data_IF_363145832245
#
_entry.id   IF_363145832245
#
_cell.length_a   1.000
_cell.length_b   1.000
_cell.length_c   1.000
_cell.angle_alpha   90.00
_cell.angle_beta   90.00
_cell.angle_gamma   90.00
#
_symmetry.space_group_name_H-M   'P 1'
#
loop_
_entity.id
_entity.type
_entity.pdbx_description
1 polymer ?
#
# COMPACT_ATOMS: atom_id res chain seq x y z
N UNK A 1 -19.14 -16.65 -0.51
CA UNK A 1 -19.89 -16.23 -1.44
C UNK A 1 -19.51 -14.66 -1.72
N UNK A 2 -19.01 -14.73 -2.58
CA UNK A 2 -18.82 -13.34 -3.20
C UNK A 2 -19.71 -11.98 -2.75
N UNK A 3 -19.18 -11.34 -2.70
CA UNK A 3 -19.71 -9.85 -1.99
C UNK A 3 -20.91 -9.51 -3.37
N UNK A 4 -21.89 -9.25 -2.64
CA UNK A 4 -23.51 -8.58 -3.15
C UNK A 4 -23.15 -7.26 -4.47
N UNK A 5 -23.33 -7.35 -5.31
CA UNK A 5 -23.47 -6.52 -6.41
C UNK A 5 -23.12 -4.37 -5.67
N UNK A 6 -23.57 -3.90 -4.99
CA UNK A 6 -23.04 -2.96 -3.94
C UNK A 6 -22.01 -3.05 -3.43
N UNK A 7 -21.40 -4.44 -2.79
CA UNK A 7 -20.64 -4.73 -1.97
C UNK A 7 -19.22 -4.07 -3.25
N UNK A 8 -19.31 -5.11 -3.96
CA UNK A 8 -18.73 -4.97 -4.99
C UNK A 8 -18.37 -3.66 -5.50
N UNK A 9 -19.55 -2.84 -5.97
CA UNK A 9 -19.15 -1.39 -5.98
C UNK A 9 -18.54 -0.71 -5.58
N UNK A 10 -18.71 -0.54 -3.87
CA UNK A 10 -18.24 -0.22 -3.03
C UNK A 10 -16.96 -0.19 -2.72
N UNK A 11 -16.46 -1.29 -2.88
CA UNK A 11 -15.10 -1.98 -3.02
C UNK A 11 -14.39 -1.30 -4.28
N UNK A 12 -14.55 -1.00 -5.24
CA UNK A 12 -14.40 -0.80 -6.53
C UNK A 12 -14.11 0.82 -6.58
N UNK A 13 -14.77 1.56 -6.05
CA UNK A 13 -14.83 3.16 -5.93
C UNK A 13 -13.84 3.43 -4.85
N UNK A 14 -13.72 2.59 -3.96
CA UNK A 14 -13.13 3.06 -2.35
C UNK A 14 -11.55 2.73 -3.60
N UNK A 15 -11.70 1.55 -4.17
CA UNK A 15 -9.82 1.49 -4.55
C UNK A 15 -9.31 2.42 -5.54
N UNK A 16 -10.58 2.31 -6.47
CA UNK A 16 -10.06 3.29 -7.29
C UNK A 16 -9.34 5.13 -6.78
N UNK A 17 -10.31 5.32 -5.06
CA UNK A 17 -9.42 6.40 -5.04
C UNK A 17 -7.87 5.90 -4.39
N UNK A 18 -8.22 4.65 -3.66
CA UNK A 18 -6.85 4.21 -2.98
C UNK A 18 -5.59 4.05 -3.84
N UNK A 19 -5.91 3.91 -5.08
CA UNK A 19 -4.72 3.99 -6.75
C UNK A 19 -4.52 5.25 -6.84
N UNK A 20 -5.03 6.21 -7.03
CA UNK A 20 -5.11 7.09 -7.53
C UNK A 20 -4.28 8.19 -6.72
N UNK A 21 -4.55 7.61 -5.17
CA UNK A 21 -3.87 8.71 -3.70
C UNK A 21 -2.43 8.35 -4.40
N UNK A 22 -1.91 6.60 -4.39
CA UNK A 22 -1.13 6.08 -4.46
C UNK A 22 -0.20 6.49 -5.46
N UNK A 23 -0.34 6.46 -6.69
CA UNK A 23 -0.05 7.13 -8.06
C UNK A 23 0.21 8.64 -7.97
N UNK A 24 -0.46 9.60 -7.11
CA UNK A 24 -0.15 11.17 -7.09
C UNK A 24 1.23 11.16 -5.87
N UNK A 25 1.15 10.03 -4.84
CA UNK A 25 2.27 10.02 -3.85
C UNK A 25 3.48 9.67 -4.56
N UNK A 26 3.47 8.89 -5.33
CA UNK A 26 4.62 8.46 -6.72
C UNK A 26 5.07 9.48 -7.38
N UNK A 27 4.23 10.34 -7.82
CA UNK A 27 4.79 11.80 -8.92
C UNK A 27 5.66 12.16 -7.96
N UNK A 28 4.78 12.55 -6.38
CA UNK A 28 6.11 13.39 -5.71
C UNK A 28 7.31 12.68 -5.76
N UNK A 29 7.35 11.38 -5.12
CA UNK A 29 8.51 11.08 -4.94
C UNK A 29 9.47 11.16 -6.50
N UNK A 30 9.26 10.68 -7.26
CA UNK A 30 9.76 10.73 -8.87
C UNK A 30 10.25 12.18 -9.25
N UNK A 31 9.19 13.15 -9.12
CA UNK A 31 9.48 14.34 -8.82
C UNK A 31 10.88 14.84 -8.13
N UNK A 32 11.02 14.08 -6.74
CA UNK A 32 11.98 14.48 -6.04
C UNK A 32 13.27 12.99 -6.39
N UNK A 33 13.80 13.02 -7.32
CA UNK A 33 14.60 12.12 -7.60
C UNK A 33 14.74 10.70 -6.96
N UNK A 34 13.46 10.65 -6.59
CA UNK A 34 13.42 8.79 -5.87
C UNK A 34 13.91 7.81 -6.75
N UNK A 35 13.74 7.75 -8.12
CA UNK A 35 13.70 6.97 -8.79
C UNK A 35 15.84 6.30 -8.78
N UNK A 36 16.24 7.68 -8.96
CA UNK A 36 17.77 8.16 -9.25
C UNK A 36 18.68 7.19 -7.33
N UNK A 37 17.93 8.25 -6.41
CA UNK A 37 18.52 7.66 -5.15
C UNK A 37 17.96 6.47 -4.60
N UNK A 38 16.92 5.82 -5.09
CA UNK A 38 16.56 4.36 -4.88
C UNK A 38 17.96 3.42 -5.00
N UNK A 39 18.09 3.57 -6.53
CA UNK A 39 19.30 3.05 -7.15
C UNK A 39 20.54 2.86 -6.97
N UNK A 40 20.93 4.06 -6.19
CA UNK A 40 22.07 4.47 -5.11
C UNK A 40 22.01 3.86 -4.00
N UNK A 41 21.22 3.48 -3.00
CA UNK A 41 20.99 2.84 -2.35
C UNK A 41 20.68 1.55 -1.87
N UNK A 42 20.97 1.03 -2.95
CA UNK A 42 20.36 -0.60 -3.03
C UNK A 42 19.01 -0.78 -2.31
N UNK A 43 17.91 0.33 -2.38
CA UNK A 43 16.99 -0.34 -1.88
C UNK A 43 16.78 -0.32 0.09
N UNK A 44 17.81 0.46 0.78
CA UNK A 44 17.76 0.06 1.93
C UNK A 44 17.04 0.33 2.92
N UNK A 45 15.70 1.12 2.19
CA UNK A 45 14.53 1.07 2.97
C UNK A 45 13.82 0.36 2.83
N UNK A 46 13.66 -0.24 1.43
CA UNK A 46 13.28 -1.68 1.43
C UNK A 46 13.83 -2.80 2.19
N UNK A 47 14.89 -2.49 2.31
CA UNK A 47 15.62 -3.95 3.37
C UNK A 47 14.88 -3.86 4.54
N UNK A 48 14.15 -2.84 5.31
CA UNK A 48 13.37 -2.89 6.65
C UNK A 48 12.50 -3.44 7.08
N UNK A 49 11.85 -3.86 5.93
CA UNK A 49 10.70 -4.76 6.25
C UNK A 49 9.49 -4.21 6.46
N UNK A 50 9.05 -2.73 5.88
CA UNK A 50 7.69 -2.21 6.36
C UNK A 50 6.84 -2.68 5.06
N UNK A 51 7.05 -3.59 4.45
CA UNK A 51 6.31 -4.21 3.13
C UNK A 51 5.17 -5.11 3.00
N UNK A 52 4.35 -4.77 4.14
CA UNK A 52 3.38 -5.62 4.26
C UNK A 52 2.12 -5.23 3.49
N UNK A 53 1.55 -6.06 2.70
CA UNK A 53 0.30 -6.46 1.53
C UNK A 53 -0.96 -6.23 2.75
N UNK A 54 -1.36 -4.97 2.65
CA UNK A 54 -2.95 -5.47 3.51
C UNK A 54 -4.19 -6.06 2.58
N UNK A 55 -4.97 -6.20 3.56
CA UNK A 55 -6.49 -6.53 2.46
C UNK A 55 -6.34 -5.95 1.37
N UNK A 56 -6.25 -4.30 1.48
CA UNK A 56 -6.31 -3.34 0.30
C UNK A 56 -5.22 -3.59 -0.81
N UNK A 57 -4.50 -3.85 -0.50
CA UNK A 57 -3.71 -3.75 -2.04
C UNK A 57 -4.04 -5.54 -2.74
N UNK A 58 -4.18 -6.46 -1.71
CA UNK A 58 -4.89 -7.95 -2.61
C UNK A 58 -6.22 -7.44 -3.36
N UNK A 59 -7.34 -6.50 -2.66
CA UNK A 59 -8.64 -6.35 -3.29
C UNK A 59 -8.32 -5.67 -4.59
N UNK A 60 -7.11 -4.65 -4.27
CA UNK A 60 -6.71 -4.06 -5.73
C UNK A 60 -6.61 -4.75 -6.78
N UNK A 61 -6.05 -5.53 -6.45
CA UNK A 61 -5.33 -6.48 -7.34
C UNK A 61 -6.12 -7.98 -8.17
N UNK A 62 -6.88 -8.07 -7.45
CA UNK A 62 -7.87 -9.05 -7.44
C UNK A 62 -9.42 -8.07 -8.38
N UNK A 63 -9.89 -7.26 -7.79
CA UNK A 63 -10.47 -5.88 -8.28
C UNK A 63 -10.14 -5.77 -10.29
N UNK A 64 -9.00 -5.76 -10.56
CA UNK A 64 -8.14 -5.18 -11.50
C UNK A 64 -7.35 -6.46 -12.04
N UNK A 65 -7.50 -7.32 -12.17
CA UNK A 65 -7.42 -8.53 -12.32
C UNK A 65 -5.43 -8.50 -12.94
N UNK A 66 -5.19 -8.09 -11.47
CA UNK A 66 -3.74 -8.13 -11.52
C UNK A 66 -3.02 -9.22 -10.55
N UNK A 67 -1.68 -9.63 -11.85
CA UNK A 67 -1.31 -10.76 -10.19
C UNK A 67 -0.49 -10.14 -9.32
N UNK A 68 -0.78 -10.80 -8.00
CA UNK A 68 -0.22 -10.40 -6.76
C UNK A 68 1.13 -10.91 -7.39
N UNK A 69 2.58 -10.47 -7.31
CA UNK A 69 4.24 -11.00 -7.57
C UNK A 69 4.29 -11.90 -6.42
N UNK A 70 4.74 -13.46 -6.81
CA UNK A 70 4.79 -14.16 -5.64
C UNK A 70 6.14 -13.72 -4.89
N UNK A 71 6.32 -13.53 -3.77
CA UNK A 71 6.86 -13.04 -2.82
C UNK A 71 8.21 -14.11 -2.76
N UNK A 72 9.35 -13.82 -2.69
CA UNK A 72 10.78 -14.12 -2.44
C UNK A 72 10.85 -14.41 -1.20
N UNK A 73 11.08 -15.31 -0.02
CA UNK A 73 11.04 -15.03 0.82
C UNK A 73 12.81 -15.10 1.35
N UNK A 74 13.65 -15.34 0.59
CA UNK A 74 14.87 -15.23 0.91
C UNK A 74 15.70 -13.79 0.68
N UNK A 75 14.79 -12.72 0.11
CA UNK A 75 14.90 -11.66 0.15
C UNK A 75 14.18 -10.81 1.08
N UNK A 76 15.20 -9.50 1.86
CA UNK A 76 14.80 -8.54 2.64
C UNK A 76 13.25 -7.85 1.94
N UNK A 77 13.20 -7.89 1.07
CA UNK A 77 11.75 -7.09 0.24
C UNK A 77 11.39 -8.02 -0.58
N UNK A 78 10.64 -8.99 -0.59
CA UNK A 78 10.35 -9.61 -1.81
C UNK A 78 9.63 -9.15 -3.10
N UNK A 79 9.97 -8.00 -3.19
CA UNK A 79 9.04 -7.25 -4.45
C UNK A 79 10.39 -6.28 -5.05
N UNK A 80 11.61 -6.46 -3.98
CA UNK A 80 12.65 -5.61 -4.49
C UNK A 80 13.12 -6.21 -5.79
N UNK A 81 13.13 -6.08 -6.95
CA UNK A 81 14.76 -6.77 -8.11
C UNK A 81 15.22 -5.45 -8.29
N UNK A 82 16.54 -6.13 -9.47
CA UNK A 82 17.52 -4.89 -9.62
C UNK A 82 17.10 -3.75 -10.59
N UNK A 83 15.89 -4.14 -11.31
CA UNK A 83 15.63 -2.77 -12.13
C UNK A 83 14.48 -1.89 -10.86
N UNK A 84 14.26 -2.30 -9.93
CA UNK A 84 13.27 -1.54 -8.55
C UNK A 84 12.46 -2.26 -8.14
N UNK A 85 11.36 -1.83 -7.52
CA UNK A 85 10.46 -2.33 -7.15
C UNK A 85 9.08 -2.68 -8.03
N UNK A 86 9.08 -4.37 -8.13
CA UNK A 86 8.31 -5.22 -8.80
C UNK A 86 6.76 -4.76 -8.82
N UNK A 87 6.00 -4.09 -7.50
CA UNK A 87 5.02 -3.32 -7.30
C UNK A 87 5.14 -2.17 -7.95
N UNK A 88 3.70 -2.05 -9.29
CA UNK A 88 3.28 -0.95 -9.52
C UNK A 88 2.99 0.25 -8.48
N UNK A 89 3.17 1.35 -8.71
CA UNK A 89 2.81 2.17 -7.57
C UNK A 89 1.29 2.03 -6.52
N UNK A 90 0.29 1.93 -6.96
CA UNK A 90 -1.32 1.75 -6.82
C UNK A 90 -1.69 0.35 -6.35
N UNK A 91 -0.05 -0.47 -6.21
CA UNK A 91 -0.27 -2.26 -5.76
C UNK A 91 0.48 -1.85 -4.53
N UNK A 92 1.46 -0.85 -4.48
CA UNK A 92 2.54 -0.87 -3.40
C UNK A 92 2.04 -1.01 -1.72
N UNK A 93 1.87 -1.28 -0.28
CA UNK A 93 1.74 -1.24 0.76
C UNK A 93 1.89 0.44 0.71
N UNK A 94 0.88 0.66 1.95
CA UNK A 94 0.76 2.19 2.96
C UNK A 94 2.01 2.41 2.62
N UNK A 95 2.72 1.93 3.62
CA UNK A 95 3.96 2.48 4.48
C UNK A 95 4.64 2.46 2.92
N UNK A 96 5.03 1.91 2.12
CA UNK A 96 5.59 2.09 0.70
C UNK A 96 5.93 3.46 -0.24
N UNK A 97 4.55 3.69 0.42
CA UNK A 97 4.18 5.15 -0.51
C UNK A 97 4.12 6.38 0.66
N UNK A 98 4.09 6.13 1.64
CA UNK A 98 4.00 7.07 2.55
C UNK A 98 5.24 7.15 3.36
N UNK A 99 6.23 6.80 2.91
CA UNK A 99 7.49 7.14 3.66
C UNK A 99 8.61 7.45 2.51
N UNK A 100 9.17 8.87 2.98
CA UNK A 100 10.43 9.27 2.23
C UNK A 100 11.27 9.19 3.10
N UNK A 101 12.71 8.95 2.37
CA UNK A 101 13.96 9.00 3.05
C UNK A 101 14.15 10.38 3.63
N UNK A 102 15.82 11.12 4.29
CA UNK A 102 15.90 12.19 4.25
C UNK A 102 16.27 13.27 3.29
N UNK A 103 16.92 11.91 1.81
CA UNK A 103 17.76 12.54 0.74
C UNK A 103 16.18 12.87 -0.40
N UNK A 104 15.04 11.96 -0.54
CA UNK A 104 13.89 12.60 -1.15
C UNK A 104 12.79 13.81 0.10
N UNK A 105 13.14 13.58 0.92
CA UNK A 105 12.29 14.76 1.70
C UNK A 105 13.19 16.07 1.58
N UNK A 106 14.60 16.44 1.31
CA UNK A 106 15.40 17.43 1.15
C UNK A 106 15.13 18.27 -0.74
N UNK A 107 14.98 16.68 -1.29
CA UNK A 107 14.28 17.09 -2.66
C UNK A 107 13.36 17.89 -2.97
N UNK A 108 12.09 17.52 -2.12
CA UNK A 108 11.12 17.97 -2.28
C UNK A 108 10.63 19.84 -1.71
N UNK A 109 10.51 20.51 -2.47
CA UNK A 109 9.68 21.81 -2.09
C UNK A 109 8.62 21.88 -0.93
N UNK A 110 8.57 23.03 -0.46
CA UNK A 110 7.69 23.19 1.10
C UNK A 110 6.20 22.78 0.44
N UNK A 111 6.04 23.34 -0.56
CA UNK A 111 4.49 23.13 -1.24
C UNK A 111 3.94 21.37 -1.47
N UNK A 112 5.42 20.74 -2.18
CA UNK A 112 5.22 19.28 -2.48
C UNK A 112 5.45 18.40 -1.16
N UNK A 113 5.68 18.84 -0.09
CA UNK A 113 6.06 18.41 1.45
C UNK A 113 4.78 18.45 2.06
N UNK A 114 3.93 19.89 1.85
CA UNK A 114 2.33 20.12 2.53
C UNK A 114 1.57 18.75 1.66
N UNK A 115 1.70 18.81 0.46
CA UNK A 115 1.12 17.99 -0.75
C UNK A 115 0.69 16.72 -0.25
N UNK A 116 2.14 16.07 -0.04
CA UNK A 116 2.63 14.84 0.34
C UNK A 116 2.01 14.29 1.78
N UNK A 117 2.10 15.58 2.80
CA UNK A 117 0.96 15.02 4.05
C UNK A 117 0.00 15.21 3.57
N UNK A 118 -1.04 15.92 3.15
CA UNK A 118 -2.36 15.92 3.06
C UNK A 118 -2.58 14.75 1.96
N UNK A 119 -1.75 14.07 0.73
CA UNK A 119 -2.00 13.07 0.04
C UNK A 119 -2.33 12.04 1.67
N UNK A 120 -1.32 11.90 2.28
CA UNK A 120 -1.11 10.42 3.23
C UNK A 120 -1.85 10.21 3.98
N UNK A 121 -2.64 11.78 4.40
CA UNK A 121 -4.14 11.94 5.50
C UNK A 121 -4.94 11.14 4.71
N UNK A 122 -5.50 11.46 3.56
CA UNK A 122 -6.39 11.23 2.76
C UNK A 122 -6.25 9.47 2.94
N UNK A 123 -4.89 9.46 2.20
CA UNK A 123 -4.79 7.87 2.39
C UNK A 123 -5.48 6.86 3.25
N UNK A 124 -4.88 7.47 4.40
CA UNK A 124 -4.88 6.76 5.67
C UNK A 124 -6.13 7.09 6.18
N UNK A 125 -6.94 7.76 5.68
CA UNK A 125 -8.27 7.71 6.12
C UNK A 125 -9.37 6.49 5.30
N UNK A 126 -8.83 6.49 4.03
CA UNK A 126 -9.41 5.28 3.18
C UNK A 126 -9.43 4.25 3.84
N UNK A 127 -7.87 3.43 4.12
CA UNK A 127 -7.40 2.69 5.02
C UNK A 127 -8.17 2.52 6.41
N UNK A 128 -8.83 3.55 6.89
CA UNK A 128 -9.79 3.35 8.06
C UNK A 128 -10.62 2.89 8.18
N UNK A 129 -11.41 3.69 6.91
CA UNK A 129 -12.53 3.10 6.31
C UNK A 129 -12.72 1.55 5.71
N UNK A 130 -11.92 1.10 5.33
CA UNK A 130 -11.29 -0.20 5.40
C UNK A 130 -11.16 -1.20 6.49
N UNK A 131 -10.74 -0.64 7.47
CA UNK A 131 -10.43 -1.74 9.10
C UNK A 131 -11.94 -1.39 9.47
N UNK A 132 -12.62 -0.25 9.63
CA UNK A 132 -13.88 -0.55 9.98
C UNK A 132 -14.79 -1.49 9.51
N UNK A 133 -14.88 -1.73 8.01
CA UNK A 133 -15.57 -2.61 7.09
C UNK A 133 -15.13 -4.04 7.47
N UNK A 134 -14.08 -4.10 7.21
CA UNK A 134 -13.45 -5.41 7.29
C UNK A 134 -12.45 -6.20 8.17
N UNK A 135 -13.01 -7.46 8.92
CA UNK A 135 -12.03 -7.80 9.71
C UNK A 135 -10.06 -8.04 9.36
N UNK A 136 -10.32 -8.26 8.35
CA UNK A 136 -9.32 -8.90 7.69
C UNK A 136 -8.05 -7.57 7.17
N UNK A 137 -8.91 -6.04 7.19
CA UNK A 137 -7.85 -5.10 6.85
C UNK A 137 -7.40 -4.76 8.04
N UNK A 138 -6.57 -3.90 8.00
CA UNK A 138 -4.92 -3.09 8.92
C UNK A 138 -4.15 -2.82 8.55
N UNK A 139 -3.11 -1.97 8.28
CA UNK A 139 -2.53 -1.39 7.78
C UNK A 139 -1.02 -2.15 8.45
N UNK A 140 -0.79 -3.34 9.11
CA UNK A 140 0.15 -4.26 9.69
C UNK A 140 -0.20 -5.30 9.21
N UNK A 141 -0.53 -5.52 7.73
CA UNK A 141 -0.62 -6.35 7.09
C UNK A 141 -1.13 -7.49 6.95
N UNK A 142 -1.53 -7.99 5.99
CA UNK A 142 -3.11 -9.78 5.43
C UNK A 142 -2.39 -10.58 6.76
N UNK A 143 -1.38 -10.85 6.78
CA UNK A 143 -0.69 -12.22 6.84
C UNK A 143 -0.44 -12.39 8.29
N UNK A 144 0.03 -11.16 9.02
CA UNK A 144 -0.39 -10.78 10.71
C UNK A 144 -1.74 -10.58 11.00
N UNK A 145 -2.96 -10.14 10.45
CA UNK A 145 -3.92 -9.69 10.58
C UNK A 145 -5.09 -11.24 10.76
N UNK A 146 -4.57 -12.23 9.42
CA UNK A 146 -5.34 -13.48 9.48
C UNK A 146 -4.76 -14.40 10.33
N UNK A 147 -3.77 -14.18 10.85
CA UNK A 147 -3.48 -15.41 12.12
C UNK A 147 -4.64 -14.64 13.59
N UNK A 148 -3.98 -13.80 13.15
CA UNK A 148 -5.00 -13.04 15.07
C UNK A 148 -6.67 -13.37 14.94
N UNK A 149 -7.05 -13.33 13.23
CA UNK A 149 -8.34 -13.58 13.09
C UNK A 149 -8.82 -15.22 13.35
N UNK A 150 -8.28 -16.15 13.41
CA UNK A 150 -8.48 -17.77 13.94
C UNK A 150 -9.14 -18.26 13.05
N UNK A 151 -9.28 -18.07 11.98
CA UNK A 151 -10.29 -18.66 10.89
C UNK A 151 -11.50 -17.76 10.55
N UNK A 152 -11.51 -16.72 11.25
CA UNK A 152 -12.60 -15.64 10.47
C UNK A 152 -12.53 -15.38 9.43
N UNK A 153 -13.37 -15.01 8.59
CA UNK A 153 -13.74 -14.38 7.23
C UNK A 153 -13.07 -12.91 7.44
N UNK A 154 -12.00 -12.80 6.10
CA UNK A 154 -11.02 -11.60 5.54
C UNK A 154 -12.44 -10.45 5.49
N UNK A 155 -12.98 -10.62 4.62
CA UNK A 155 -13.95 -9.68 3.92
C UNK A 155 -15.46 -9.77 5.30
N UNK A 156 -15.41 -9.98 6.24
CA UNK A 156 -16.20 -10.14 7.03
C UNK A 156 -16.06 -8.81 8.21
N UNK A 157 -17.76 -8.61 9.06
CA UNK A 157 -17.44 -7.88 10.02
C UNK A 157 -16.37 -7.60 11.11
N UNK A 158 -15.63 -6.46 11.47
CA UNK A 158 -14.42 -6.31 12.41
C UNK A 158 -14.91 -7.12 13.88
N UNK A 159 -14.55 -8.08 14.53
CA UNK A 159 -14.47 -7.97 15.70
C UNK A 159 -15.44 -6.73 16.83
N UNK A 160 -16.11 -6.90 18.04
CA UNK A 160 -16.58 -5.94 18.20
C UNK A 160 -15.22 -5.87 19.51
N UNK A 161 -15.44 -4.64 19.99
CA UNK A 161 -14.09 -4.49 20.99
C UNK A 161 -13.68 -5.30 22.34
#
# INVERSE_FOLDING_TARGET
>A
MLCGADERQWQKQHIDQVVALKDQLHQLFVAAGGLEGCAECDGACCARGQHHMTLVEVLSALLRNRPLPSPDPAVTCPFLTLEGCSLEPGLRPFNCVTFNCEIVEEHLTAEQVARFYALERELRALYEVFEERYAGASLRGLVIRSRRLGGRRLLGPPPAP
#
